data_IF_350380975120
#
_entry.id   IF_350380975120
#
_cell.length_a   1.000
_cell.length_b   1.000
_cell.length_c   1.000
_cell.angle_alpha   90.00
_cell.angle_beta   90.00
_cell.angle_gamma   90.00
#
_symmetry.space_group_name_H-M   'P 1'
#
loop_
_entity.id
_entity.type
_entity.pdbx_description
1 polymer ?
#
# COMPACT_ATOMS: atom_id res chain seq x y z
N UNK A 1 44.46 44.04 17.40
CA UNK A 1 42.76 43.91 17.49
C UNK A 1 42.71 43.05 16.54
N UNK A 2 42.35 41.23 17.01
CA UNK A 2 42.34 40.45 15.55
C UNK A 2 40.67 40.13 15.85
N UNK A 3 39.68 40.54 14.89
CA UNK A 3 38.48 40.24 14.98
C UNK A 3 38.03 39.04 14.43
N UNK A 4 38.22 37.46 14.89
CA UNK A 4 37.47 36.57 14.50
C UNK A 4 36.37 36.22 14.19
N UNK A 5 35.67 36.15 12.90
CA UNK A 5 34.58 36.19 12.47
C UNK A 5 33.86 34.55 12.41
N UNK A 6 32.97 34.27 13.32
CA UNK A 6 32.34 32.91 13.31
C UNK A 6 31.42 32.98 12.43
N UNK A 7 31.62 32.01 10.52
CA UNK A 7 31.05 31.65 10.11
C UNK A 7 29.97 30.86 10.76
N UNK A 8 28.66 30.56 11.22
CA UNK A 8 27.96 29.37 11.72
C UNK A 8 27.43 29.35 10.10
N UNK A 9 27.68 27.66 9.80
CA UNK A 9 27.01 27.64 8.63
C UNK A 9 25.78 26.86 9.23
N UNK A 10 24.37 26.97 9.08
CA UNK A 10 23.03 26.66 9.12
C UNK A 10 23.05 25.10 8.20
N UNK A 11 23.28 24.07 9.19
CA UNK A 11 22.73 22.57 7.95
C UNK A 11 21.48 22.59 8.51
N UNK A 12 20.55 23.29 7.24
CA UNK A 12 19.31 22.81 7.51
C UNK A 12 19.35 21.36 7.02
N UNK A 13 19.10 20.64 7.80
CA UNK A 13 18.78 19.11 8.00
C UNK A 13 17.96 19.34 6.79
N UNK A 14 17.78 18.36 5.25
CA UNK A 14 16.62 17.62 4.38
C UNK A 14 15.78 16.91 5.27
N UNK A 15 14.92 17.17 5.96
CA UNK A 15 14.30 16.03 6.24
C UNK A 15 12.91 15.67 5.40
N UNK A 16 13.68 15.08 4.23
CA UNK A 16 12.94 13.97 3.55
C UNK A 16 11.68 13.65 4.16
N UNK A 17 10.69 13.65 4.06
CA UNK A 17 9.55 13.25 4.69
C UNK A 17 8.90 11.85 3.69
N UNK A 18 9.20 11.11 4.21
CA UNK A 18 8.80 9.61 3.78
C UNK A 18 7.32 9.72 3.83
N UNK A 19 6.99 9.88 2.22
CA UNK A 19 5.20 10.10 2.49
C UNK A 19 5.05 8.95 2.30
N UNK A 20 4.17 8.55 3.14
CA UNK A 20 3.58 7.22 2.75
C UNK A 20 1.99 6.80 2.32
N UNK A 21 1.82 5.81 1.65
CA UNK A 21 0.46 6.04 0.67
C UNK A 21 -0.23 5.27 2.03
N UNK A 22 -1.43 5.33 1.89
CA UNK A 22 -1.92 4.24 2.94
C UNK A 22 -3.14 2.98 2.39
N UNK A 23 -3.10 2.47 2.52
CA UNK A 23 -3.76 1.33 1.31
C UNK A 23 -5.31 0.68 2.34
N UNK A 24 -6.29 0.78 2.03
CA UNK A 24 -7.51 0.15 2.76
C UNK A 24 -8.17 -0.76 1.98
N UNK A 25 -8.83 -2.10 2.70
CA UNK A 25 -9.52 -2.76 1.89
C UNK A 25 -10.87 -2.39 2.44
N UNK A 26 -11.73 -2.17 1.16
CA UNK A 26 -13.64 -1.56 1.47
C UNK A 26 -13.88 -3.44 1.56
N UNK A 27 -13.81 -4.17 1.29
CA UNK A 27 -14.54 -5.44 1.48
C UNK A 27 -13.20 -6.83 1.20
N UNK A 28 -13.92 -7.85 1.81
CA UNK A 28 -13.03 -8.88 2.33
C UNK A 28 -11.53 -8.64 3.00
N UNK A 29 -10.70 -9.76 2.18
CA UNK A 29 -8.95 -9.05 2.92
C UNK A 29 -8.46 -9.49 1.63
N UNK A 30 -6.73 -8.42 1.26
CA UNK A 30 -6.29 -8.77 0.46
C UNK A 30 -4.93 -8.94 1.53
N UNK A 31 -3.72 -9.21 0.17
CA UNK A 31 -2.46 -9.14 0.92
C UNK A 31 -1.57 -8.04 0.18
N UNK A 32 -0.81 -7.51 1.07
CA UNK A 32 0.06 -6.25 0.26
C UNK A 32 1.36 -6.39 0.56
N UNK A 33 2.71 -6.33 -0.51
CA UNK A 33 3.79 -6.94 0.19
C UNK A 33 3.91 -7.86 0.98
N UNK A 34 3.12 -9.00 1.22
CA UNK A 34 3.37 -10.03 2.27
C UNK A 34 2.29 -9.63 3.81
N UNK A 35 1.51 -8.42 3.50
CA UNK A 35 0.84 -7.76 4.61
C UNK A 35 -0.67 -8.22 4.56
N UNK A 36 -0.98 -8.89 5.71
CA UNK A 36 -2.75 -9.17 5.25
C UNK A 36 -3.31 -7.79 5.98
N UNK A 37 -4.27 -7.50 5.05
CA UNK A 37 -4.99 -6.10 5.23
C UNK A 37 -6.73 -7.05 5.30
N UNK A 38 -7.56 -6.77 6.26
CA UNK A 38 -9.01 -6.84 6.12
C UNK A 38 -9.90 -5.45 6.30
N UNK A 39 -10.57 -5.86 5.60
CA UNK A 39 -11.86 -4.92 5.98
C UNK A 39 -12.13 -4.32 7.22
N UNK A 40 -12.00 -3.04 8.02
CA UNK A 40 -12.18 -2.92 9.16
C UNK A 40 -10.84 -2.62 10.08
N UNK A 41 -9.98 -3.54 9.44
CA UNK A 41 -8.47 -3.93 10.30
C UNK A 41 -7.67 -2.91 10.46
N UNK A 42 -8.03 -1.73 9.55
CA UNK A 42 -7.25 -0.57 9.26
C UNK A 42 -6.67 -0.42 8.16
N UNK A 43 -5.10 0.61 7.87
CA UNK A 43 -4.68 0.29 6.49
C UNK A 43 -3.03 -0.28 6.59
N UNK A 44 -2.79 -0.51 5.65
CA UNK A 44 -1.24 -0.98 5.47
C UNK A 44 -0.52 0.11 4.31
N UNK A 45 0.43 0.75 5.12
CA UNK A 45 1.34 2.30 4.77
C UNK A 45 2.57 1.82 3.51
N UNK A 46 2.29 2.14 2.74
CA UNK A 46 3.71 1.74 1.40
C UNK A 46 4.51 2.89 1.12
N UNK A 47 5.54 3.16 0.65
CA UNK A 47 6.74 4.18 0.81
C UNK A 47 7.18 4.21 -0.53
N UNK A 48 7.41 3.09 -1.44
CA UNK A 48 7.61 2.97 -2.97
C UNK A 48 6.85 3.73 -4.03
N UNK A 49 5.46 3.93 -3.36
CA UNK A 49 4.70 4.21 -4.99
C UNK A 49 4.54 3.12 -5.42
N UNK A 50 4.49 2.24 -4.86
CA UNK A 50 3.87 0.76 -5.89
C UNK A 50 4.19 -0.63 -4.70
N UNK A 51 2.96 -1.15 -5.26
CA UNK A 51 3.02 -2.40 -4.02
C UNK A 51 2.47 -3.77 -4.96
N UNK A 52 2.59 -4.98 -4.80
CA UNK A 52 2.38 -6.11 -5.56
C UNK A 52 0.78 -6.65 -4.25
N UNK A 53 -0.21 -6.72 -5.01
CA UNK A 53 -1.88 -6.66 -4.28
C UNK A 53 -2.30 -8.18 -4.50
N UNK A 54 -2.30 -9.54 -3.60
CA UNK A 54 -2.93 -10.37 -4.01
C UNK A 54 -4.31 -10.12 -3.49
N UNK A 55 -5.29 -10.59 -4.34
CA UNK A 55 -7.03 -10.52 -4.01
C UNK A 55 -7.65 -11.65 -4.16
N UNK A 56 -8.86 -11.81 -4.15
CA UNK A 56 -9.71 -12.65 -4.40
C UNK A 56 -9.67 -14.18 -3.80
N UNK A 57 -9.37 -13.81 -2.53
CA UNK A 57 -9.27 -15.14 -1.55
C UNK A 57 -10.51 -15.76 -1.00
N UNK A 58 -10.99 -16.84 -1.02
CA UNK A 58 -11.78 -17.37 -0.97
C UNK A 58 -12.57 -17.06 0.71
N UNK A 59 -11.81 -16.85 1.61
CA UNK A 59 -12.53 -16.48 2.98
C UNK A 59 -12.57 -17.32 3.74
N UNK A 60 -11.78 -18.25 3.58
CA UNK A 60 -11.67 -19.18 4.25
C UNK A 60 -10.03 -19.52 5.38
N UNK A 61 -9.98 -19.33 6.78
CA UNK A 61 -8.97 -18.87 7.65
C UNK A 61 -7.67 -20.02 8.05
N UNK A 62 -8.33 -21.35 6.85
CA UNK A 62 -7.75 -22.04 6.91
C UNK A 62 -6.87 -22.69 5.55
N UNK A 63 -6.23 -22.85 5.48
CA UNK A 63 -4.42 -23.29 5.91
C UNK A 63 -3.97 -22.09 6.61
N UNK A 64 -3.13 -21.61 7.07
CA UNK A 64 -2.23 -19.95 6.98
C UNK A 64 -1.47 -19.57 5.85
N UNK A 65 -1.63 -20.74 4.69
CA UNK A 65 -1.04 -20.07 3.50
C UNK A 65 -2.14 -21.07 1.86
N UNK A 66 -2.27 -19.40 1.35
CA UNK A 66 -3.40 -20.05 0.09
C UNK A 66 -3.06 -19.77 -0.72
N UNK A 67 -3.61 -19.67 -2.31
CA UNK A 67 -3.33 -19.68 -3.80
C UNK A 67 -4.31 -18.04 -3.72
N UNK A 68 -3.76 -16.91 -4.17
CA UNK A 68 -4.72 -15.52 -4.57
C UNK A 68 -5.57 -16.26 -5.66
N UNK A 69 -6.37 -15.53 -5.46
CA UNK A 69 -7.32 -15.68 -7.09
C UNK A 69 -7.17 -14.72 -8.17
N UNK A 70 -6.13 -13.39 -7.84
CA UNK A 70 -5.72 -12.62 -8.56
C UNK A 70 -4.18 -12.08 -7.52
N UNK A 71 -3.58 -11.39 -8.79
CA UNK A 71 -2.58 -10.62 -8.63
C UNK A 71 -2.58 -9.10 -9.32
N UNK A 72 -1.96 -8.27 -8.60
CA UNK A 72 -1.97 -6.82 -9.09
C UNK A 72 -0.72 -6.05 -8.76
N UNK A 73 0.41 -6.16 -10.00
CA UNK A 73 1.22 -5.33 -9.57
C UNK A 73 0.99 -3.57 -9.32
N UNK A 74 0.92 -3.00 -8.67
CA UNK A 74 0.12 -1.92 -8.47
C UNK A 74 1.10 -0.78 -8.60
N UNK A 75 0.59 0.99 -9.51
CA UNK A 75 1.83 2.22 -9.15
C UNK A 75 1.05 3.04 -9.06
N UNK A 76 1.34 3.98 -8.32
CA UNK A 76 0.89 5.81 -8.10
C UNK A 76 2.24 6.63 -7.78
N UNK A 77 1.63 8.26 -7.92
CA UNK A 77 2.75 8.85 -7.78
C UNK A 77 3.21 8.41 -6.17
N UNK A 78 4.51 8.68 -5.55
CA UNK A 78 4.49 8.62 -4.60
C UNK A 78 4.01 9.87 -3.66
N UNK A 79 3.49 9.54 -2.34
CA UNK A 79 2.61 10.47 -1.37
C UNK A 79 1.52 10.63 -2.11
N UNK A 80 0.97 9.72 -2.47
CA UNK A 80 -0.28 9.41 -3.12
C UNK A 80 -1.37 9.86 -2.20
N UNK A 81 -1.47 9.87 -0.99
CA UNK A 81 -2.26 9.62 0.13
C UNK A 81 -2.97 8.42 0.13
N UNK A 82 -4.46 7.87 0.58
CA UNK A 82 -5.14 7.31 0.31
C UNK A 82 -5.42 6.52 -0.52
N UNK A 83 -5.04 5.19 -0.78
CA UNK A 83 -5.66 4.18 -1.73
C UNK A 83 -6.68 2.96 -1.35
N UNK A 84 -8.07 3.47 -2.06
CA UNK A 84 -8.80 2.03 -1.63
C UNK A 84 -9.06 0.91 -2.36
N UNK A 85 -8.94 -0.28 -2.02
CA UNK A 85 -9.11 -1.55 -2.87
C UNK A 85 -10.50 -1.75 -2.61
N UNK A 86 -11.48 -1.72 -4.00
CA UNK A 86 -12.34 -1.76 -3.71
C UNK A 86 -13.36 -3.18 -3.74
N UNK A 87 -14.67 -4.09 -3.67
CA UNK A 87 -15.20 -4.82 -3.85
C UNK A 87 -15.06 -5.15 -5.24
N UNK A 88 -14.83 -4.51 -6.03
CA UNK A 88 -14.94 -4.77 -7.72
C UNK A 88 -12.87 -5.30 -7.73
N UNK A 89 -12.21 -5.49 -6.82
CA UNK A 89 -10.86 -5.60 -7.16
C UNK A 89 -10.22 -4.69 -7.47
N UNK A 90 -10.80 -3.00 -7.62
CA UNK A 90 -10.10 -2.40 -8.11
C UNK A 90 -9.75 -1.26 -7.33
N UNK A 91 -8.37 -0.18 -7.66
CA UNK A 91 -7.97 0.83 -6.77
C UNK A 91 -8.72 2.30 -6.86
N UNK A 92 -8.86 2.56 -5.92
CA UNK A 92 -9.38 4.12 -5.83
C UNK A 92 -8.64 4.92 -4.66
N UNK A 93 -8.81 6.37 -5.48
CA UNK A 93 -8.80 7.40 -4.61
C UNK A 93 -9.01 7.65 -3.15
N UNK A 94 -9.02 8.86 -2.27
CA UNK A 94 -9.73 9.39 -1.41
C UNK A 94 -10.81 10.07 -1.95
N UNK A 95 -10.91 10.49 -3.50
CA UNK A 95 -12.12 11.28 -3.96
C UNK A 95 -13.11 10.09 -4.41
N UNK A 96 -12.87 8.48 -4.38
CA UNK A 96 -13.93 7.42 -5.25
C UNK A 96 -13.38 7.52 -6.74
N UNK A 97 -12.03 8.13 -7.09
CA UNK A 97 -11.94 7.93 -8.31
C UNK A 97 -10.85 7.05 -8.44
N UNK A 98 -11.14 5.99 -9.91
CA UNK A 98 -10.71 4.90 -10.31
C UNK A 98 -9.06 5.24 -10.41
N UNK A 99 -8.23 4.96 -9.93
CA UNK A 99 -6.68 5.15 -10.17
C UNK A 99 -6.19 4.27 -11.72
N UNK A 100 -6.31 4.84 -12.79
CA UNK A 100 -5.68 4.67 -14.08
C UNK A 100 -5.97 3.10 -14.52
N UNK A 101 -7.37 3.20 -13.64
CA UNK A 101 -7.90 1.30 -14.40
C UNK A 101 -7.85 -0.06 -13.60
N UNK A 102 -6.56 0.09 -13.00
CA UNK A 102 -5.82 -1.04 -11.56
C UNK A 102 -6.59 -1.89 -10.92
N UNK A 103 -6.96 -3.21 -11.73
CA UNK A 103 -7.76 -4.23 -10.90
C UNK A 103 -7.32 -4.81 -11.02
N UNK A 104 -7.22 -5.94 -9.94
CA UNK A 104 -6.88 -6.95 -9.64
C UNK A 104 -7.79 -8.25 -10.23
N UNK A 105 -7.40 -8.86 -11.79
CA UNK A 105 -8.35 -9.60 -13.04
C UNK A 105 -7.97 -11.20 -12.36
N UNK A 106 -6.52 -11.52 -12.66
CA UNK A 106 -5.66 -12.92 -12.57
C UNK A 106 -4.82 -12.45 -12.41
N UNK A 107 -4.36 -13.90 -12.74
CA UNK A 107 -2.65 -14.74 -11.80
C UNK A 107 -3.08 -15.31 -10.47
N UNK A 108 -2.58 -16.03 -9.82
CA UNK A 108 -1.95 -16.57 -8.84
C UNK A 108 -0.92 -16.73 -8.20
N UNK A 109 -0.95 -16.63 -6.57
CA UNK A 109 0.29 -16.87 -6.39
C UNK A 109 0.08 -17.20 -4.63
N UNK A 110 0.67 -18.43 -4.07
CA UNK A 110 0.64 -19.35 -2.89
C UNK A 110 1.29 -18.17 -1.82
N UNK A 111 0.06 -17.33 -1.29
CA UNK A 111 0.82 -16.12 -0.38
C UNK A 111 0.45 -16.55 1.32
N UNK A 112 0.72 -15.87 2.42
CA UNK A 112 -0.52 -15.80 3.24
C UNK A 112 -1.98 -15.67 3.60
N UNK A 113 -2.30 -16.61 4.05
CA UNK A 113 -3.46 -16.60 4.15
C UNK A 113 -4.06 -15.34 4.78
N UNK A 114 -4.69 -14.58 4.71
CA UNK A 114 -5.02 -12.81 4.80
C UNK A 114 -6.10 -13.34 6.39
N UNK A 115 -6.65 -14.31 5.90
CA UNK A 115 -8.12 -14.72 7.28
C UNK A 115 -7.58 -15.69 7.72
N UNK A 116 -6.55 -15.89 8.11
CA UNK A 116 -5.88 -16.73 8.91
C UNK A 116 -5.95 -16.32 10.46
#
# INVERSE_FOLDING_TARGET
>A
MQTTTHVIALMTALVAGVSATNIHANSGCIVINSTPLCAGGGTVSVTSGSATIYGRFDGNGQPPKTWSGCILNAEWPADYGDIYYGADNCLYDGTAQNIGGQCCTTGQEYVVNPYH
#
